data_IF_551291968893
#
_entry.id   IF_551291968893
#
_cell.length_a   1.000
_cell.length_b   1.000
_cell.length_c   1.000
_cell.angle_alpha   90.00
_cell.angle_beta   90.00
_cell.angle_gamma   90.00
#
_symmetry.space_group_name_H-M   'P 1'
#
loop_
_entity.id
_entity.type
_entity.pdbx_description
1 polymer ?
#
# COMPACT_ATOMS: atom_id res chain seq x y z
N UNK A 1 -21.25 -12.23 -5.56
CA UNK A 1 -20.01 -12.04 -6.05
C UNK A 1 -19.19 -12.98 -5.71
N UNK A 2 -18.13 -13.03 -6.76
CA UNK A 2 -16.79 -14.59 -6.52
C UNK A 2 -15.86 -13.14 -5.82
N UNK A 3 -15.04 -13.84 -4.80
CA UNK A 3 -14.40 -13.10 -3.58
C UNK A 3 -13.33 -12.24 -4.88
N UNK A 4 -12.82 -12.76 -5.70
CA UNK A 4 -11.66 -12.13 -6.22
C UNK A 4 -12.29 -10.50 -7.25
N UNK A 5 -13.90 -10.68 -7.18
CA UNK A 5 -14.29 -9.00 -7.81
C UNK A 5 -14.68 -8.47 -6.81
N UNK A 6 -14.52 -8.61 -5.39
CA UNK A 6 -14.70 -7.55 -4.16
C UNK A 6 -13.24 -7.19 -4.09
N UNK A 7 -12.22 -8.06 -4.63
CA UNK A 7 -10.89 -7.73 -4.27
C UNK A 7 -10.51 -6.53 -5.11
N UNK A 8 -10.94 -6.78 -6.37
CA UNK A 8 -10.15 -6.01 -7.38
C UNK A 8 -11.17 -4.46 -7.17
N UNK A 9 -12.34 -4.63 -7.01
CA UNK A 9 -13.70 -4.01 -6.17
C UNK A 9 -12.71 -2.47 -5.76
N UNK A 10 -12.01 -3.12 -4.26
CA UNK A 10 -11.50 -2.73 -3.47
C UNK A 10 -9.78 -1.94 -3.78
N UNK A 11 -9.30 -2.25 -5.10
CA UNK A 11 -8.56 -2.16 -5.35
C UNK A 11 -8.38 -1.21 -6.51
N UNK A 12 -9.35 -0.75 -6.93
CA UNK A 12 -9.94 0.25 -7.71
C UNK A 12 -10.11 1.15 -7.07
N UNK A 13 -10.59 1.08 -5.86
CA UNK A 13 -10.95 2.29 -5.30
C UNK A 13 -9.64 3.20 -4.92
N UNK A 14 -8.86 2.28 -4.26
CA UNK A 14 -7.60 2.51 -3.75
C UNK A 14 -6.22 3.23 -4.50
N UNK A 15 -6.66 2.66 -6.13
CA UNK A 15 -5.95 3.10 -7.22
C UNK A 15 -6.30 4.37 -7.22
N UNK A 16 -7.64 4.97 -7.52
CA UNK A 16 -8.67 5.74 -7.60
C UNK A 16 -8.23 6.98 -6.77
N UNK A 17 -8.01 6.92 -5.95
CA UNK A 17 -7.44 7.59 -4.44
C UNK A 17 -6.46 7.81 -4.83
N UNK A 18 -5.23 6.87 -5.02
CA UNK A 18 -3.85 7.86 -5.42
C UNK A 18 -3.70 8.37 -6.47
N UNK A 19 -4.50 8.20 -7.39
CA UNK A 19 -4.89 9.32 -8.45
C UNK A 19 -5.48 10.60 -8.30
N UNK A 20 -6.28 10.77 -7.63
CA UNK A 20 -6.80 11.94 -7.12
C UNK A 20 -5.48 12.44 -6.25
N UNK A 21 -4.90 11.73 -5.64
CA UNK A 21 -3.79 12.49 -4.15
C UNK A 21 -2.88 12.84 -4.83
N UNK A 22 -2.76 12.15 -5.86
CA UNK A 22 -1.36 12.79 -7.20
C UNK A 22 -2.13 13.78 -7.86
N UNK A 23 -3.16 14.12 -8.25
CA UNK A 23 -3.43 15.02 -8.85
C UNK A 23 -3.66 16.49 -8.30
N UNK A 24 -4.04 16.15 -6.88
CA UNK A 24 -4.15 17.27 -6.06
C UNK A 24 -2.61 18.07 -5.34
N UNK A 25 -1.36 17.15 -6.00
CA UNK A 25 0.17 17.60 -5.63
C UNK A 25 0.84 17.28 -5.00
N UNK A 26 -0.43 15.96 -3.55
CA UNK A 26 0.34 15.88 -2.87
C UNK A 26 1.69 14.57 -3.18
N UNK A 27 3.12 14.99 -2.82
CA UNK A 27 4.01 13.88 -2.96
C UNK A 27 3.95 13.08 -1.80
N UNK A 28 4.12 11.64 -1.84
CA UNK A 28 4.62 10.33 -1.36
C UNK A 28 5.46 11.31 0.33
N UNK A 29 6.21 11.83 -0.20
CA UNK A 29 7.15 12.97 0.77
C UNK A 29 6.71 13.51 2.03
N UNK A 30 5.52 14.10 1.43
CA UNK A 30 4.72 15.35 2.72
C UNK A 30 3.25 15.09 3.33
N UNK A 31 2.61 14.04 2.27
CA UNK A 31 1.42 13.73 3.19
C UNK A 31 1.27 12.63 3.60
N UNK A 32 1.49 12.08 5.31
CA UNK A 32 1.21 10.95 5.67
C UNK A 32 -0.24 9.72 5.27
N UNK A 33 -1.42 10.84 4.94
CA UNK A 33 -2.18 9.53 3.98
C UNK A 33 -2.19 9.28 2.51
N UNK A 34 -1.10 10.12 2.20
CA UNK A 34 -0.52 9.52 0.74
C UNK A 34 0.23 8.12 1.03
N UNK A 35 1.05 8.59 2.09
CA UNK A 35 1.82 7.12 2.34
C UNK A 35 1.20 5.77 3.13
N UNK A 36 -0.29 5.79 3.35
CA UNK A 36 -0.94 5.36 3.92
C UNK A 36 -1.54 4.45 2.52
N UNK A 37 -2.10 5.13 1.85
CA UNK A 37 -3.01 4.69 0.73
C UNK A 37 -1.52 4.07 -0.12
N UNK A 38 -0.69 4.67 -0.42
CA UNK A 38 0.35 3.71 -1.41
C UNK A 38 1.01 2.80 -0.87
N UNK A 39 1.07 2.61 0.37
CA UNK A 39 1.98 1.40 0.85
C UNK A 39 0.65 0.54 1.13
N UNK A 40 -0.62 0.60 1.18
CA UNK A 40 -1.74 -0.41 0.82
C UNK A 40 -1.52 -0.90 -0.14
N UNK A 41 -2.07 0.05 -1.12
CA UNK A 41 -1.68 0.30 -3.09
C UNK A 41 -0.59 -0.94 -3.22
N UNK A 42 0.36 -0.50 -2.99
CA UNK A 42 2.03 -1.54 -3.15
C UNK A 42 1.85 -2.71 -2.79
N UNK A 43 1.30 -2.94 -1.15
CA UNK A 43 1.34 -4.22 -0.47
C UNK A 43 -0.03 -5.12 -1.33
N UNK A 44 -0.93 -4.67 -1.66
CA UNK A 44 -1.98 -5.56 -2.30
C UNK A 44 -1.25 -6.02 -3.51
N UNK A 45 -0.90 -4.74 -4.33
CA UNK A 45 -0.27 -5.06 -5.87
C UNK A 45 1.04 -6.47 -5.46
N UNK A 46 1.29 -5.73 -4.54
CA UNK A 46 3.01 -6.77 -4.87
C UNK A 46 2.63 -7.84 -4.30
N UNK A 47 1.93 -8.56 -3.08
CA UNK A 47 1.32 -9.66 -2.70
C UNK A 47 0.51 -10.52 -3.76
N UNK A 48 -0.65 -9.71 -4.72
CA UNK A 48 -0.96 -10.04 -5.90
C UNK A 48 -0.41 -10.72 -6.77
N UNK A 49 0.67 -10.18 -7.01
CA UNK A 49 1.59 -10.24 -8.56
C UNK A 49 2.75 -11.56 -7.61
N UNK A 50 3.19 -11.11 -6.68
CA UNK A 50 3.95 -12.20 -6.09
C UNK A 50 3.40 -13.68 -5.71
N UNK A 51 2.51 -13.65 -4.90
CA UNK A 51 1.67 -15.13 -4.68
C UNK A 51 0.83 -15.45 -5.86
N UNK A 52 0.24 -14.27 -6.46
CA UNK A 52 -0.80 -14.75 -7.55
C UNK A 52 -0.05 -16.12 -8.73
N UNK A 53 1.10 -15.22 -9.32
CA UNK A 53 2.03 -15.82 -10.13
C UNK A 53 2.76 -17.05 -9.79
N UNK A 54 3.16 -17.18 -8.33
CA UNK A 54 3.78 -17.87 -8.22
C UNK A 54 3.07 -19.09 -7.44
N UNK A 55 1.86 -19.17 -6.79
CA UNK A 55 0.72 -20.62 -6.88
C UNK A 55 0.41 -20.49 -8.09
N UNK A 56 -0.74 -19.70 -9.07
CA UNK A 56 -1.13 -19.67 -10.11
C UNK A 56 -0.80 -19.53 -11.46
N UNK A 57 -0.08 -20.34 -12.59
CA UNK A 57 0.93 -19.97 -13.50
C UNK A 57 -0.50 -19.60 -14.65
N UNK A 58 -0.72 -18.47 -14.97
CA UNK A 58 -1.64 -18.49 -16.10
C UNK A 58 -1.21 -19.44 -17.42
N UNK A 59 -1.92 -19.98 -17.73
CA UNK A 59 -1.60 -20.64 -19.08
C UNK A 59 -1.12 -20.16 -20.02
N UNK A 60 -0.07 -20.22 -21.01
CA UNK A 60 0.36 -19.46 -21.90
C UNK A 60 1.68 -18.39 -21.64
N UNK A 61 1.76 -18.39 -20.24
CA UNK A 61 3.44 -17.82 -19.65
C UNK A 61 4.51 -18.90 -19.54
N UNK A 62 5.89 -18.32 -20.05
CA UNK A 62 6.58 -18.92 -19.69
C UNK A 62 7.20 -19.32 -18.39
N UNK A 63 7.95 -20.05 -17.87
CA UNK A 63 8.19 -20.38 -16.55
C UNK A 63 9.14 -19.02 -16.15
N UNK A 64 10.09 -18.86 -16.63
CA UNK A 64 10.79 -17.73 -16.63
C UNK A 64 10.02 -16.18 -16.12
N UNK A 65 9.21 -16.07 -17.20
CA UNK A 65 8.42 -14.68 -17.22
C UNK A 65 7.54 -14.91 -15.92
N UNK A 66 7.04 -16.12 -15.84
CA UNK A 66 6.10 -16.05 -14.49
C UNK A 66 7.20 -15.48 -13.22
N UNK A 67 8.79 -16.06 -12.84
CA UNK A 67 9.22 -15.80 -11.56
C UNK A 67 9.79 -14.58 -11.88
N UNK A 68 9.83 -13.88 -13.21
CA UNK A 68 10.58 -12.10 -12.80
C UNK A 68 8.98 -11.41 -12.69
N UNK A 69 7.87 -11.50 -12.92
CA UNK A 69 6.65 -10.92 -12.64
C UNK A 69 6.65 -11.27 -10.96
N UNK A 70 6.83 -12.53 -10.24
CA UNK A 70 6.98 -12.84 -9.02
C UNK A 70 7.46 -12.02 -8.18
N UNK A 71 8.65 -12.00 -8.65
CA UNK A 71 9.80 -11.19 -7.96
C UNK A 71 9.59 -9.88 -8.13
N UNK A 72 9.47 -9.10 -9.15
CA UNK A 72 8.69 -7.99 -9.40
C UNK A 72 7.76 -7.51 -8.56
N UNK A 73 6.79 -8.29 -8.35
CA UNK A 73 5.63 -8.09 -7.26
C UNK A 73 6.22 -7.86 -5.89
N UNK A 74 7.45 -8.40 -5.45
CA UNK A 74 7.70 -8.61 -4.14
C UNK A 74 8.54 -7.38 -3.92
N UNK A 75 9.35 -7.23 -5.22
CA UNK A 75 10.48 -5.75 -5.24
C UNK A 75 9.45 -4.34 -4.75
N UNK A 76 8.04 -4.16 -5.20
CA UNK A 76 7.44 -2.92 -5.71
C UNK A 76 7.11 -3.13 -3.79
N UNK A 77 6.74 -3.81 -3.19
CA UNK A 77 6.98 -3.78 -1.36
C UNK A 77 8.11 -3.44 -0.58
N UNK A 78 9.21 -3.49 -1.57
CA UNK A 78 10.80 -2.89 -0.91
C UNK A 78 10.91 -1.25 -1.35
N UNK A 79 9.79 -1.03 -2.00
CA UNK A 79 9.61 0.68 -2.35
C UNK A 79 8.81 1.57 -1.36
N UNK A 80 8.06 0.76 -0.07
CA UNK A 80 7.62 0.86 0.58
C UNK A 80 7.81 2.41 1.24
N UNK A 81 7.84 3.76 1.37
CA UNK A 81 8.19 4.92 2.09
C UNK A 81 7.77 4.60 3.57
N UNK A 82 8.50 4.28 4.16
CA UNK A 82 8.29 4.10 6.10
C UNK A 82 7.96 5.51 6.48
N UNK A 83 9.30 6.52 5.93
CA UNK A 83 9.27 7.45 6.90
C UNK A 83 7.74 8.60 7.53
N UNK A 84 7.21 8.80 6.35
CA UNK A 84 6.06 9.56 6.49
C UNK A 84 4.91 8.52 7.68
N UNK A 85 5.00 7.50 7.33
CA UNK A 85 4.15 6.55 8.07
C UNK A 85 4.50 6.43 9.47
N UNK A 86 5.89 6.48 10.05
CA UNK A 86 6.62 6.49 10.92
C UNK A 86 6.18 8.27 11.85
N UNK A 87 6.43 9.20 11.04
CA UNK A 87 6.19 10.60 11.69
C UNK A 87 4.75 10.25 11.82
N UNK A 88 3.59 9.98 11.00
CA UNK A 88 2.14 10.41 11.68
C UNK A 88 1.97 9.04 12.67
N UNK A 89 2.52 8.30 12.90
CA UNK A 89 2.69 7.54 14.47
C UNK A 89 3.52 8.32 15.55
N UNK A 90 4.09 8.86 15.57
CA UNK A 90 4.92 9.53 16.70
C UNK A 90 4.04 11.34 16.60
N UNK A 91 3.56 11.66 15.80
CA UNK A 91 2.23 12.54 16.22
C UNK A 91 0.87 12.05 16.79
N UNK A 92 0.66 10.92 16.65
CA UNK A 92 -0.31 10.62 17.53
C UNK A 92 0.28 9.81 18.99
N UNK A 93 1.28 9.74 19.22
CA UNK A 93 1.78 9.35 20.95
C UNK A 93 2.02 10.80 21.36
N UNK A 94 1.92 11.35 20.75
CA UNK A 94 2.52 12.98 21.24
C UNK A 94 1.24 13.47 21.62
N UNK A 95 0.27 13.02 21.08
CA UNK A 95 -1.28 14.33 21.21
C UNK A 95 -1.53 12.95 21.85
N UNK A 96 -1.31 12.20 22.09
CA UNK A 96 -2.21 10.97 23.51
C UNK A 96 -1.60 11.32 24.59
N UNK A 97 0.20 11.76 24.67
CA UNK A 97 0.71 12.51 26.20
C UNK A 97 0.26 13.30 26.56
N UNK A 98 -0.09 14.46 25.36
CA UNK A 98 -0.64 15.81 25.84
C UNK A 98 -2.70 15.83 26.03
N UNK A 99 -2.99 14.89 25.46
CA UNK A 99 -4.60 14.65 26.32
C UNK A 99 -4.27 14.46 27.83
N UNK A 100 -3.51 13.27 28.05
CA UNK A 100 -3.63 12.71 29.56
C UNK A 100 -2.67 13.87 30.32
N UNK A 101 -2.01 14.71 30.07
CA UNK A 101 -1.57 15.94 30.72
C UNK A 101 -2.68 16.92 30.97
N UNK A 102 -3.67 17.05 30.34
CA UNK A 102 -4.47 17.66 30.47
C UNK A 102 -5.88 17.33 30.93
N UNK A 103 -6.13 16.49 30.76
CA UNK A 103 -7.49 15.99 32.15
C UNK A 103 -6.80 14.89 33.07
N UNK A 104 -5.68 15.02 33.67
CA UNK A 104 -5.36 14.68 35.12
C UNK A 104 -4.56 16.03 35.86
N UNK A 105 -5.51 17.20 35.37
CA UNK A 105 -5.80 18.64 36.65
C UNK A 105 -6.99 18.77 37.02
#
# INVERSE_FOLDING_TARGET
MQLYQVYFFVLKIVVLAQVVLLSLGYKVAESPMFAIVDTVFKTSLGLFLGIYFWLFRPKGINWEDGIIISVGGFLILTEIKFGPLIALYNLRDETATTAVHTIGV
#
